data_IF_213835503769
#
_entry.id   IF_213835503769
#
_cell.length_a   1.000
_cell.length_b   1.000
_cell.length_c   1.000
_cell.angle_alpha   90.00
_cell.angle_beta   90.00
_cell.angle_gamma   90.00
#
_symmetry.space_group_name_H-M   'P 1'
#
loop_
_entity.id
_entity.type
_entity.pdbx_description
1 polymer ?
#
# COMPACT_ATOMS: atom_id res chain seq x y z
N UNK A 1 -7.82 -32.77 -46.58
CA UNK A 1 -7.58 -33.61 -47.63
C UNK A 1 -7.09 -34.76 -47.89
N UNK A 2 -5.63 -34.08 -48.54
CA UNK A 2 -4.38 -35.14 -48.83
C UNK A 2 -4.21 -35.99 -47.56
N UNK A 3 -4.34 -35.35 -46.69
CA UNK A 3 -3.46 -35.88 -45.57
C UNK A 3 -4.09 -37.49 -44.55
N UNK A 4 -5.44 -37.16 -44.60
CA UNK A 4 -6.46 -38.11 -44.03
C UNK A 4 -6.35 -39.42 -45.23
N UNK A 5 -5.81 -39.01 -46.36
CA UNK A 5 -6.00 -40.35 -48.01
C UNK A 5 -4.93 -41.45 -47.55
N UNK A 6 -3.41 -40.42 -47.03
CA UNK A 6 -2.34 -41.25 -46.91
C UNK A 6 -2.84 -41.79 -45.49
N UNK A 7 -3.09 -41.48 -44.89
CA UNK A 7 -3.27 -42.50 -43.77
C UNK A 7 -4.09 -43.64 -43.25
N UNK A 8 -4.91 -43.40 -44.29
CA UNK A 8 -6.22 -43.99 -44.75
C UNK A 8 -5.38 -45.35 -45.48
N UNK A 9 -5.07 -45.14 -46.59
CA UNK A 9 -4.33 -46.05 -47.39
C UNK A 9 -2.88 -46.83 -46.70
N UNK A 10 -2.30 -45.83 -45.66
CA UNK A 10 -0.97 -46.53 -45.28
C UNK A 10 -1.98 -47.80 -44.10
N UNK A 11 -2.70 -47.81 -43.48
CA UNK A 11 -3.49 -48.38 -42.95
C UNK A 11 -3.90 -50.13 -43.19
N UNK A 12 -4.99 -49.47 -44.84
CA UNK A 12 -5.80 -50.40 -45.31
C UNK A 12 -3.77 -51.33 -45.94
N UNK A 13 -2.99 -51.16 -46.16
CA UNK A 13 -1.74 -51.57 -46.91
C UNK A 13 -1.25 -52.36 -45.69
N UNK A 14 -1.00 -52.16 -44.59
CA UNK A 14 -0.78 -53.08 -43.58
C UNK A 14 -1.63 -54.06 -42.86
N UNK A 15 -2.92 -53.81 -42.77
CA UNK A 15 -3.66 -55.29 -42.84
C UNK A 15 -3.34 -55.88 -43.48
N UNK A 16 -3.64 -55.29 -45.04
CA UNK A 16 -3.21 -56.53 -45.86
C UNK A 16 -2.13 -57.35 -46.09
N UNK A 17 -0.75 -57.01 -45.70
CA UNK A 17 0.06 -57.34 -45.74
C UNK A 17 0.58 -58.10 -44.34
N UNK A 18 -0.25 -58.23 -43.20
CA UNK A 18 0.82 -58.54 -41.33
C UNK A 18 -0.59 -59.61 -41.11
N UNK A 19 -1.81 -59.52 -41.87
CA UNK A 19 -2.94 -60.57 -41.45
C UNK A 19 -3.19 -60.01 -39.72
N UNK A 20 -4.66 -60.68 -39.90
CA UNK A 20 -5.27 -59.48 -38.62
C UNK A 20 -4.55 -60.76 -37.09
N UNK A 21 -3.94 -60.43 -36.45
CA UNK A 21 -3.70 -61.07 -35.32
C UNK A 21 -3.63 -60.30 -34.36
N UNK A 22 -5.06 -60.55 -33.08
CA UNK A 22 -5.14 -59.47 -32.27
C UNK A 22 -3.90 -59.23 -30.83
N UNK A 23 -3.28 -58.77 -31.33
CA UNK A 23 -2.35 -58.33 -30.27
C UNK A 23 -1.27 -56.86 -30.55
N UNK A 24 -1.89 -56.80 -31.96
CA UNK A 24 -0.84 -55.81 -32.87
C UNK A 24 -1.72 -54.34 -32.85
N UNK A 25 -3.17 -54.85 -32.98
CA UNK A 25 -3.68 -53.82 -33.23
C UNK A 25 -4.51 -52.37 -32.08
N UNK A 26 -3.36 -52.58 -31.02
CA UNK A 26 -3.43 -51.56 -29.48
C UNK A 26 -2.32 -50.62 -30.24
N UNK A 27 -1.11 -51.17 -30.89
CA UNK A 27 -0.37 -50.18 -30.64
C UNK A 27 -0.59 -49.03 -32.05
N UNK A 28 -1.11 -49.52 -32.73
CA UNK A 28 -1.23 -48.84 -34.66
C UNK A 28 -2.04 -47.32 -34.17
N UNK A 29 -3.15 -47.77 -33.58
CA UNK A 29 -4.52 -46.65 -33.03
C UNK A 29 -3.86 -45.48 -32.13
N UNK A 30 -2.96 -45.44 -31.30
CA UNK A 30 -2.10 -45.10 -30.11
C UNK A 30 -0.66 -44.23 -31.22
N UNK A 31 -0.26 -44.93 -31.61
CA UNK A 31 0.68 -43.64 -32.65
C UNK A 31 -0.13 -42.75 -33.22
N UNK A 32 -1.29 -43.03 -33.94
CA UNK A 32 -1.56 -41.98 -34.82
C UNK A 32 -2.14 -40.92 -34.30
N UNK A 33 -3.27 -41.32 -32.95
CA UNK A 33 -3.65 -40.00 -32.30
C UNK A 33 -2.22 -38.82 -31.78
N UNK A 34 -0.90 -39.51 -31.40
CA UNK A 34 0.10 -38.69 -30.95
C UNK A 34 0.27 -37.86 -32.28
N UNK A 35 0.27 -38.01 -33.80
CA UNK A 35 0.49 -37.51 -34.93
C UNK A 35 -1.04 -36.26 -35.20
N UNK A 36 -1.38 -36.38 -34.76
CA UNK A 36 -2.78 -35.15 -34.42
C UNK A 36 -2.61 -34.16 -33.59
N UNK A 37 -1.73 -34.28 -32.46
CA UNK A 37 -1.19 -33.66 -31.58
C UNK A 37 -0.41 -32.73 -32.35
N UNK A 38 1.00 -33.13 -32.99
CA UNK A 38 1.80 -33.27 -33.47
C UNK A 38 2.29 -31.51 -33.85
N UNK A 39 1.12 -31.23 -34.77
CA UNK A 39 0.93 -29.53 -35.20
C UNK A 39 0.73 -28.86 -34.22
N UNK A 40 -0.03 -28.91 -33.11
CA UNK A 40 -0.84 -28.36 -32.19
C UNK A 40 0.65 -28.26 -30.67
N UNK A 41 1.62 -29.22 -30.62
CA UNK A 41 2.98 -29.13 -29.91
C UNK A 41 3.84 -28.02 -30.60
N UNK A 42 3.69 -28.70 -31.62
CA UNK A 42 4.67 -27.68 -32.64
C UNK A 42 4.62 -26.15 -32.48
N UNK A 43 3.39 -26.25 -32.71
CA UNK A 43 2.67 -24.76 -32.53
C UNK A 43 2.81 -23.75 -31.11
N UNK A 44 2.91 -24.90 -30.11
CA UNK A 44 3.06 -24.49 -28.67
C UNK A 44 4.78 -24.00 -28.91
N UNK A 45 5.46 -25.02 -29.24
CA UNK A 45 6.84 -24.89 -29.13
C UNK A 45 7.55 -24.05 -30.57
N UNK A 46 7.01 -23.12 -30.92
CA UNK A 46 6.77 -21.90 -32.02
C UNK A 46 6.34 -20.73 -31.68
N UNK A 47 5.68 -21.36 -30.62
CA UNK A 47 5.03 -19.96 -30.00
C UNK A 47 5.92 -19.73 -28.65
N UNK A 48 6.94 -20.43 -28.34
CA UNK A 48 7.69 -20.51 -27.32
C UNK A 48 9.14 -19.32 -28.26
N UNK A 49 9.14 -19.14 -29.15
CA UNK A 49 10.14 -17.86 -30.00
C UNK A 49 9.11 -16.83 -30.08
N UNK A 50 8.17 -16.50 -29.36
CA UNK A 50 7.46 -14.54 -29.46
C UNK A 50 8.34 -14.34 -28.85
N UNK A 51 8.75 -13.30 -28.97
CA UNK A 51 9.42 -12.32 -27.90
C UNK A 51 8.66 -12.32 -26.63
N UNK A 52 9.63 -11.97 -25.66
CA UNK A 52 8.86 -12.24 -24.41
C UNK A 52 8.17 -10.99 -24.38
N UNK A 53 6.74 -10.70 -23.30
CA UNK A 53 5.97 -9.92 -23.97
C UNK A 53 6.66 -8.54 -23.01
N UNK A 54 7.14 -7.43 -23.78
CA UNK A 54 7.80 -6.54 -23.32
C UNK A 54 7.22 -6.27 -21.92
N UNK A 55 8.80 -6.43 -21.24
CA UNK A 55 8.24 -5.72 -19.85
C UNK A 55 7.79 -4.91 -19.69
N UNK A 56 6.71 -4.43 -18.69
CA UNK A 56 6.12 -3.50 -18.08
C UNK A 56 7.16 -2.61 -17.34
N UNK A 57 7.74 -1.47 -17.42
CA UNK A 57 8.71 -0.79 -16.91
C UNK A 57 8.04 -0.58 -15.17
N UNK A 58 8.93 -0.75 -14.08
CA UNK A 58 8.20 -0.40 -12.70
C UNK A 58 7.46 0.84 -12.29
N UNK A 59 7.93 2.15 -13.26
CA UNK A 59 7.35 3.38 -12.93
C UNK A 59 5.94 2.55 -13.78
N UNK A 60 5.52 2.30 -14.67
CA UNK A 60 4.48 2.20 -15.16
C UNK A 60 3.98 1.34 -14.20
N UNK A 61 4.32 0.45 -13.80
CA UNK A 61 3.31 -0.56 -13.01
C UNK A 61 3.23 0.24 -11.43
N UNK A 62 3.75 1.36 -10.95
CA UNK A 62 3.61 2.53 -9.89
C UNK A 62 2.43 3.39 -10.39
N UNK A 63 2.55 3.80 -11.89
CA UNK A 63 1.38 4.93 -12.22
C UNK A 63 0.19 3.18 -11.98
N UNK A 64 -0.33 2.62 -12.76
CA UNK A 64 -0.90 1.63 -12.76
C UNK A 64 -1.33 1.51 -11.23
N UNK A 65 -0.64 1.06 -10.08
CA UNK A 65 -1.01 0.78 -8.94
C UNK A 65 -1.79 2.29 -8.56
N UNK A 66 -1.19 3.60 -8.40
CA UNK A 66 -1.96 5.06 -8.08
C UNK A 66 -3.26 4.79 -8.57
N UNK A 67 -3.58 4.63 -9.52
CA UNK A 67 -4.63 4.12 -10.05
C UNK A 67 -5.43 3.61 -8.96
N UNK A 68 -5.39 2.43 -9.38
CA UNK A 68 -6.08 1.62 -8.28
C UNK A 68 -6.12 1.90 -6.82
N UNK A 69 -5.02 2.21 -6.02
CA UNK A 69 -4.93 2.53 -4.68
C UNK A 69 -5.98 3.94 -4.54
N UNK A 70 -5.97 4.50 -5.63
CA UNK A 70 -6.74 6.06 -5.87
C UNK A 70 -8.47 5.64 -5.45
N UNK A 71 -9.05 5.04 -6.54
CA UNK A 71 -10.27 4.17 -7.00
C UNK A 71 -10.60 3.27 -5.49
N UNK A 72 -9.86 2.60 -4.59
CA UNK A 72 -10.02 1.97 -3.82
C UNK A 72 -10.31 3.00 -2.48
N UNK A 73 -9.65 3.95 -2.04
CA UNK A 73 -9.91 4.75 -1.08
C UNK A 73 -10.89 5.86 -1.60
N UNK A 74 -11.28 6.10 -2.63
CA UNK A 74 -12.14 7.11 -2.98
C UNK A 74 -13.36 6.75 -3.08
N UNK A 75 -13.72 5.24 -3.22
CA UNK A 75 -14.97 4.62 -3.08
C UNK A 75 -14.88 4.32 -1.47
N UNK A 76 -14.42 4.29 -0.62
CA UNK A 76 -14.26 3.95 1.08
C UNK A 76 -14.75 5.43 1.42
N UNK A 77 -14.06 6.62 0.98
CA UNK A 77 -14.87 7.85 1.45
C UNK A 77 -16.12 8.11 1.17
N UNK A 78 -16.83 7.99 0.10
CA UNK A 78 -18.04 8.12 -0.36
C UNK A 78 -18.94 7.08 0.32
N UNK A 79 -18.21 5.48 0.85
CA UNK A 79 -19.20 5.03 1.87
C UNK A 79 -19.42 5.71 3.07
N UNK A 80 -18.32 5.85 3.88
CA UNK A 80 -17.92 6.32 5.03
C UNK A 80 -19.08 8.27 4.83
N UNK A 81 -18.93 8.07 4.02
CA UNK A 81 -19.52 9.98 4.16
C UNK A 81 -18.68 10.61 4.81
N UNK A 82 -17.29 10.63 4.22
CA UNK A 82 -16.53 11.45 5.16
C UNK A 82 -16.62 13.00 5.06
N UNK A 83 -17.17 13.18 3.80
CA UNK A 83 -17.43 14.48 3.42
C UNK A 83 -18.71 15.05 3.63
N UNK A 84 -19.53 14.42 4.14
CA UNK A 84 -20.68 15.02 4.04
C UNK A 84 -21.79 14.91 5.98
N UNK A 85 -21.84 16.27 5.58
CA UNK A 85 -21.75 17.07 5.08
C UNK A 85 -20.84 18.16 5.10
N UNK A 86 -19.67 17.91 6.15
CA UNK A 86 -18.32 18.93 5.50
C UNK A 86 -17.35 17.88 6.02
N UNK A 87 -15.90 18.38 5.58
CA UNK A 87 -15.10 17.63 6.67
C UNK A 87 -15.07 17.30 7.54
N UNK A 88 -14.43 16.50 8.67
CA UNK A 88 -14.58 16.68 10.13
C UNK A 88 -13.29 17.74 10.18
N UNK A 89 -13.51 18.68 11.05
CA UNK A 89 -12.36 19.74 11.49
C UNK A 89 -11.33 19.47 12.70
N UNK A 90 -10.39 18.05 12.14
CA UNK A 90 -9.87 17.50 12.80
C UNK A 90 -8.23 18.76 12.71
N UNK A 91 -7.80 18.83 14.33
CA UNK A 91 -6.91 19.25 14.33
C UNK A 91 -6.05 18.74 15.07
N UNK A 92 -4.71 19.43 15.13
CA UNK A 92 -3.03 18.35 15.91
C UNK A 92 -2.30 19.69 16.40
N UNK A 93 -1.86 19.17 17.14
CA UNK A 93 -0.34 19.96 17.48
C UNK A 93 0.97 19.05 17.28
N UNK A 94 2.00 19.72 17.78
CA UNK A 94 2.77 19.28 17.50
C UNK A 94 3.05 17.63 18.58
N UNK A 95 3.15 16.68 18.62
CA UNK A 95 3.80 15.86 19.57
C UNK A 95 4.18 15.93 20.84
N UNK A 96 4.40 15.66 22.09
CA UNK A 96 5.58 15.85 22.73
C UNK A 96 6.58 15.30 22.75
N UNK A 97 7.41 16.19 22.80
CA UNK A 97 9.29 16.14 22.31
C UNK A 97 9.86 14.88 23.01
N UNK A 98 9.55 14.23 24.08
CA UNK A 98 10.23 13.32 24.56
C UNK A 98 9.30 12.06 23.14
N UNK A 99 8.43 12.33 22.97
CA UNK A 99 7.65 10.48 22.32
C UNK A 99 8.39 10.52 20.53
N UNK A 100 9.19 12.08 20.15
CA UNK A 100 10.14 12.17 18.72
C UNK A 100 11.32 12.37 19.07
N UNK A 101 11.87 12.55 17.78
CA UNK A 101 13.27 12.98 17.48
C UNK A 101 13.20 14.48 17.83
N UNK A 102 15.13 14.89 18.57
CA UNK A 102 14.52 16.49 18.56
C UNK A 102 14.25 17.37 17.12
N UNK A 103 13.85 18.66 17.45
CA UNK A 103 13.78 18.94 15.90
C UNK A 103 14.76 19.25 15.49
N UNK A 104 16.29 19.40 16.39
CA UNK A 104 17.48 20.26 15.86
C UNK A 104 18.15 18.87 15.34
N UNK A 105 17.80 17.80 15.89
CA UNK A 105 18.38 16.56 15.46
C UNK A 105 17.40 16.06 14.04
N UNK A 106 16.34 15.99 14.11
CA UNK A 106 16.09 16.29 12.08
C UNK A 106 16.01 16.65 11.28
N UNK A 107 16.50 18.33 11.67
CA UNK A 107 17.30 19.02 10.43
C UNK A 107 18.69 18.66 10.36
N UNK A 108 19.65 18.52 11.38
CA UNK A 108 21.06 18.08 11.62
C UNK A 108 20.53 17.04 10.40
N UNK A 109 19.47 15.76 10.74
CA UNK A 109 19.91 14.46 9.87
C UNK A 109 19.32 14.76 8.65
N UNK A 110 18.35 15.82 8.06
CA UNK A 110 18.22 15.29 7.03
C UNK A 110 18.98 16.16 5.89
N UNK A 111 20.27 17.38 6.61
CA UNK A 111 20.76 18.54 5.90
C UNK A 111 21.88 17.30 5.52
N UNK A 112 22.15 16.49 6.43
CA UNK A 112 23.71 15.66 6.31
C UNK A 112 23.44 14.31 5.20
N UNK A 113 22.19 14.22 4.56
CA UNK A 113 21.55 13.17 3.75
C UNK A 113 22.67 13.16 2.34
N UNK A 114 22.98 12.07 1.75
CA UNK A 114 23.95 11.78 0.97
C UNK A 114 22.54 12.08 -0.32
N UNK A 115 22.45 13.27 -1.58
CA UNK A 115 21.96 13.57 -2.28
C UNK A 115 20.78 14.97 -1.77
N UNK A 116 21.39 14.82 -0.59
CA UNK A 116 20.69 16.39 0.46
C UNK A 116 19.25 16.35 0.96
N UNK A 117 18.39 17.26 1.88
CA UNK A 117 17.15 16.53 2.22
C UNK A 117 16.32 16.37 1.17
N UNK A 118 15.14 15.69 1.28
CA UNK A 118 13.73 15.69 0.37
C UNK A 118 13.32 17.02 0.61
N UNK A 119 12.73 17.31 -0.78
CA UNK A 119 12.25 18.47 -0.84
C UNK A 119 13.20 19.68 -0.39
N UNK A 120 12.61 21.16 -0.52
CA UNK A 120 13.22 22.29 -0.35
C UNK A 120 12.83 22.76 1.58
N UNK A 121 14.21 22.82 2.05
CA UNK A 121 14.42 23.25 3.22
C UNK A 121 13.93 24.49 3.87
N UNK A 122 13.30 25.80 2.81
CA UNK A 122 12.51 26.76 3.04
C UNK A 122 11.30 26.61 2.97
N UNK A 123 10.64 25.11 2.65
CA UNK A 123 9.43 24.78 3.87
C UNK A 123 9.70 24.13 4.78
N UNK A 124 10.48 23.75 5.32
CA UNK A 124 10.32 23.61 6.62
C UNK A 124 10.05 24.06 7.89
N UNK A 125 8.85 23.55 8.84
CA UNK A 125 9.11 24.46 10.13
C UNK A 125 10.14 25.07 10.52
N UNK A 126 10.01 26.16 11.44
CA UNK A 126 10.77 26.59 12.05
C UNK A 126 11.50 25.80 13.81
N UNK A 127 10.26 24.99 13.91
CA UNK A 127 10.03 24.21 15.15
C UNK A 127 9.36 23.37 15.21
N UNK A 128 9.15 22.50 15.95
CA UNK A 128 8.26 21.65 16.08
C UNK A 128 6.55 21.83 16.21
N UNK A 129 6.64 22.93 16.84
CA UNK A 129 5.25 24.19 17.09
C UNK A 129 4.64 23.97 15.94
N UNK A 130 5.28 24.25 14.73
CA UNK A 130 4.72 24.91 13.59
C UNK A 130 4.44 23.58 12.24
N UNK A 131 4.18 22.36 13.15
CA UNK A 131 3.82 21.36 12.62
C UNK A 131 2.14 21.48 12.89
N UNK A 132 1.58 22.17 13.80
CA UNK A 132 -0.19 22.29 14.32
C UNK A 132 -0.13 22.82 12.99
N UNK A 133 -1.84 22.44 13.21
CA UNK A 133 -2.31 22.76 11.52
C UNK A 133 -3.80 21.32 11.57
N UNK A 134 -4.60 21.68 10.87
CA UNK A 134 -6.09 21.34 10.92
C UNK A 134 -6.17 20.37 9.47
N UNK A 135 -7.25 19.56 9.19
CA UNK A 135 -7.54 18.59 7.85
C UNK A 135 -6.54 18.48 7.01
N UNK A 136 -7.49 19.41 5.95
CA UNK A 136 -6.50 19.38 4.80
C UNK A 136 -4.66 19.97 4.26
N UNK A 137 -4.22 20.22 5.82
CA UNK A 137 -2.68 20.87 5.66
C UNK A 137 -2.05 19.73 6.28
N UNK A 138 -2.66 18.43 6.34
CA UNK A 138 -1.96 17.07 7.10
C UNK A 138 -0.61 16.61 5.43
N UNK A 139 -0.86 16.82 4.25
CA UNK A 139 -0.57 16.75 3.20
C UNK A 139 0.86 17.78 3.33
N UNK A 140 0.89 18.68 3.25
CA UNK A 140 1.88 19.99 3.65
C UNK A 140 2.72 19.67 4.87
N UNK A 141 2.22 19.47 6.32
CA UNK A 141 2.70 18.79 7.24
C UNK A 141 3.91 17.48 6.74
N UNK A 142 3.63 16.81 6.39
CA UNK A 142 4.49 15.39 5.73
C UNK A 142 5.46 15.95 4.83
N UNK A 143 5.03 16.86 3.56
CA UNK A 143 5.43 16.53 2.32
C UNK A 143 6.83 17.89 2.34
N UNK A 144 6.48 19.03 3.28
CA UNK A 144 7.01 20.46 2.92
C UNK A 144 7.40 20.26 4.57
N UNK A 145 6.58 20.31 5.75
CA UNK A 145 7.64 21.06 7.12
C UNK A 145 8.47 19.95 7.59
N UNK A 146 8.22 18.70 7.34
CA UNK A 146 8.31 17.33 8.13
C UNK A 146 10.04 17.73 7.65
N UNK A 147 11.03 17.80 7.74
CA UNK A 147 12.20 17.76 6.90
C UNK A 147 12.99 16.06 6.75
N UNK A 148 12.30 15.11 7.32
CA UNK A 148 12.70 13.59 6.65
C UNK A 148 11.28 13.32 6.39
N UNK A 149 10.51 13.66 6.02
CA UNK A 149 9.29 13.19 5.73
C UNK A 149 9.02 11.89 6.60
N UNK A 150 9.48 11.53 7.63
CA UNK A 150 8.57 10.45 8.94
C UNK A 150 8.02 11.35 9.66
N UNK A 151 6.38 11.21 9.63
CA UNK A 151 5.63 11.78 10.92
C UNK A 151 5.03 10.30 11.83
N UNK A 152 4.92 10.78 12.42
CA UNK A 152 4.09 9.62 13.56
C UNK A 152 2.74 10.75 13.75
N UNK A 153 1.64 10.33 13.88
CA UNK A 153 0.27 10.83 13.84
C UNK A 153 -0.23 10.00 15.63
N UNK A 154 -0.09 10.51 16.13
CA UNK A 154 -0.67 10.34 17.46
C UNK A 154 -2.36 10.68 18.01
N UNK A 155 -2.99 10.01 18.82
CA UNK A 155 -4.37 10.56 19.22
C UNK A 155 -5.02 9.57 19.77
N UNK A 156 -6.32 9.94 20.73
CA UNK A 156 -7.09 9.04 21.45
C UNK A 156 -7.91 7.89 20.64
N UNK A 157 -8.24 6.96 20.97
CA UNK A 157 -9.24 5.88 20.22
C UNK A 157 -10.45 7.24 20.06
N UNK A 158 -10.51 6.86 18.42
CA UNK A 158 -11.49 7.54 17.78
C UNK A 158 -11.66 9.03 17.43
N UNK A 159 -10.35 9.27 17.61
CA UNK A 159 -9.89 10.57 17.31
C UNK A 159 -9.73 11.30 15.78
N UNK A 160 -10.14 10.08 14.93
CA UNK A 160 -9.95 10.45 13.70
C UNK A 160 -8.53 9.99 13.15
N UNK A 161 -7.79 9.01 13.47
CA UNK A 161 -6.54 8.88 13.17
C UNK A 161 -6.28 8.37 11.37
N UNK A 162 -7.24 6.96 11.11
CA UNK A 162 -7.37 7.02 10.30
C UNK A 162 -8.00 7.46 9.04
N UNK A 163 -8.83 8.44 9.25
CA UNK A 163 -9.03 8.95 8.19
C UNK A 163 -8.43 10.74 8.14
N UNK A 164 -7.34 10.84 8.91
CA UNK A 164 -6.41 11.86 8.56
C UNK A 164 -5.32 11.25 7.24
N UNK A 165 -4.94 10.17 7.93
CA UNK A 165 -4.21 9.18 6.79
C UNK A 165 -4.56 8.75 5.53
N UNK A 166 -6.11 8.43 5.20
CA UNK A 166 -6.85 8.14 3.99
C UNK A 166 -6.89 9.84 3.52
N UNK A 167 -7.10 10.61 4.05
CA UNK A 167 -6.90 12.25 3.53
C UNK A 167 -5.57 12.60 3.40
N UNK A 168 -4.48 12.29 3.96
CA UNK A 168 -2.90 12.56 3.79
C UNK A 168 -3.03 11.41 2.33
N UNK A 169 -3.32 10.11 2.14
CA UNK A 169 -3.10 9.54 1.07
C UNK A 169 -3.90 9.74 -0.42
N UNK A 170 -5.09 10.46 -0.26
CA UNK A 170 -5.54 11.08 -1.37
C UNK A 170 -4.71 12.49 -1.95
N UNK A 171 -4.68 13.26 -0.77
CA UNK A 171 -4.00 14.45 -1.26
C UNK A 171 -2.63 13.88 -2.11
N UNK A 172 -1.72 12.95 -1.36
CA UNK A 172 -0.27 12.64 -1.49
C UNK A 172 -0.39 12.11 -3.35
N UNK A 173 -1.41 11.01 -3.14
CA UNK A 173 -1.94 10.84 -4.63
C UNK A 173 -2.30 11.92 -5.54
N UNK A 174 -2.95 12.98 -5.63
CA UNK A 174 -3.31 14.27 -6.24
C UNK A 174 -1.98 14.68 -6.77
N UNK A 175 -0.79 14.67 -6.00
CA UNK A 175 0.54 15.87 -6.34
C UNK A 175 1.57 14.60 -6.72
N UNK A 176 1.47 13.63 -6.75
CA UNK A 176 2.29 11.92 -6.83
C UNK A 176 2.85 12.72 -8.59
N UNK A 177 4.22 12.85 -8.76
CA UNK A 177 4.69 12.84 -10.16
C UNK A 177 3.76 11.24 -10.92
N UNK A 178 4.33 11.48 -12.51
CA UNK A 178 4.39 10.21 -13.12
C UNK A 178 5.47 9.77 -12.80
N UNK A 179 5.72 7.85 -12.65
CA UNK A 179 6.89 7.21 -12.35
C UNK A 179 7.18 7.73 -10.55
N UNK A 180 6.54 7.97 -9.93
CA UNK A 180 6.64 8.45 -8.55
C UNK A 180 6.37 7.33 -7.64
N UNK A 181 6.84 7.28 -6.42
CA UNK A 181 6.67 6.87 -4.97
C UNK A 181 5.07 6.84 -4.81
N UNK A 182 4.27 5.28 -4.80
CA UNK A 182 2.73 5.81 -4.32
C UNK A 182 2.34 5.31 -2.78
N UNK A 183 1.68 6.41 -2.70
CA UNK A 183 1.43 6.26 -1.19
C UNK A 183 0.52 4.87 -1.13
N UNK A 184 0.84 3.73 0.09
CA UNK A 184 0.13 3.21 0.33
C UNK A 184 -0.31 2.91 1.53
N UNK A 185 -1.75 2.75 2.17
CA UNK A 185 -1.92 2.48 3.71
C UNK A 185 -2.05 0.55 3.76
N UNK A 186 -1.48 0.79 4.42
CA UNK A 186 -1.30 -1.05 5.41
C UNK A 186 -1.63 -0.77 6.94
N UNK A 187 -2.22 -1.79 7.40
CA UNK A 187 -3.16 -1.78 8.95
C UNK A 187 -2.69 -2.77 9.53
N UNK A 188 -1.14 -2.63 10.51
CA UNK A 188 -0.64 -3.03 11.54
C UNK A 188 -0.91 -4.49 11.91
N UNK A 189 -2.24 -4.30 12.22
CA UNK A 189 -2.95 -5.55 13.01
C UNK A 189 -2.85 -6.83 12.30
N UNK A 190 -2.50 -6.62 11.26
CA UNK A 190 -2.34 -7.71 10.51
C UNK A 190 -0.63 -7.90 10.39
N UNK A 191 0.21 -7.84 10.97
CA UNK A 191 1.90 -7.75 10.77
C UNK A 191 1.99 -8.65 12.10
N UNK A 192 2.51 -9.74 12.27
CA UNK A 192 3.99 -9.88 12.94
C UNK A 192 5.12 -10.13 12.73
N UNK A 193 5.92 -9.45 13.76
CA UNK A 193 7.19 -8.84 13.31
C UNK A 193 7.86 -10.36 13.77
N UNK A 194 7.36 -11.28 14.82
CA UNK A 194 7.85 -12.42 14.76
C UNK A 194 8.10 -13.55 13.72
N UNK A 195 7.49 -13.45 12.77
CA UNK A 195 6.98 -14.40 11.62
C UNK A 195 7.34 -13.66 10.67
N UNK A 196 7.34 -12.62 10.19
CA UNK A 196 7.71 -12.26 8.99
C UNK A 196 8.20 -10.80 8.77
N UNK A 197 8.98 -10.54 8.38
CA UNK A 197 9.86 -9.12 7.90
C UNK A 197 8.85 -7.88 7.19
N UNK A 198 9.34 -6.89 7.52
CA UNK A 198 8.41 -5.86 7.07
C UNK A 198 7.82 -5.60 5.57
N UNK A 199 9.18 -6.15 4.60
CA UNK A 199 8.89 -6.04 3.46
C UNK A 199 8.35 -7.50 2.75
N UNK A 200 7.89 -8.58 3.02
CA UNK A 200 7.49 -9.69 2.57
C UNK A 200 6.11 -9.34 2.99
N UNK A 201 5.57 -8.73 4.34
CA UNK A 201 4.15 -8.35 4.99
C UNK A 201 3.33 -7.54 3.88
N UNK A 202 4.37 -6.43 3.82
CA UNK A 202 3.92 -5.20 2.85
C UNK A 202 3.21 -5.43 1.45
N UNK A 203 4.42 -6.81 0.99
CA UNK A 203 4.20 -7.52 -0.70
C UNK A 203 2.95 -8.32 -0.94
N UNK A 204 2.89 -8.81 0.44
CA UNK A 204 1.59 -9.46 0.78
C UNK A 204 0.56 -9.13 0.65
N UNK A 205 0.06 -7.81 1.20
CA UNK A 205 -0.88 -6.78 1.52
C UNK A 205 -1.05 -6.12 0.06
N UNK A 206 -0.33 -5.98 -1.00
CA UNK A 206 0.01 -5.44 -1.82
C UNK A 206 -0.87 -6.06 -3.07
N UNK A 207 -0.18 -7.78 -2.88
CA UNK A 207 -0.60 -8.66 -3.90
C UNK A 207 -1.61 -9.32 -3.52
N UNK A 208 -2.77 -9.11 -2.36
CA UNK A 208 -4.02 -9.27 -2.12
C UNK A 208 -4.90 -8.06 -2.50
N UNK A 209 -4.50 -6.82 -2.36
CA UNK A 209 -5.67 -5.84 -2.97
C UNK A 209 -5.36 -5.41 -4.16
N UNK A 210 -4.25 -5.65 -4.80
CA UNK A 210 -3.84 -5.37 -6.38
C UNK A 210 -2.95 -6.61 -6.94
N UNK A 211 -3.91 -7.77 -7.08
CA UNK A 211 -3.78 -8.87 -7.89
C UNK A 211 -2.89 -8.97 -9.24
N UNK A 212 -3.03 -8.11 -9.89
CA UNK A 212 -1.73 -7.66 -10.99
C UNK A 212 -0.54 -7.58 -10.20
N UNK A 213 -0.50 -6.90 -9.17
CA UNK A 213 1.54 -6.69 -8.68
C UNK A 213 1.80 -8.04 -8.45
N UNK A 214 1.11 -9.52 -8.51
CA UNK A 214 1.62 -10.82 -8.80
C UNK A 214 2.29 -11.51 -9.54
N UNK A 215 1.92 -10.35 -10.73
CA UNK A 215 3.42 -11.05 -11.97
C UNK A 215 4.65 -10.86 -11.93
N UNK A 216 5.34 -11.77 -12.37
CA UNK A 216 7.43 -11.30 -12.30
C UNK A 216 7.40 -9.78 -12.25
N UNK A 217 8.47 -9.31 -11.65
CA UNK A 217 9.48 -8.16 -11.71
C UNK A 217 10.03 -8.36 -12.94
N UNK A 218 10.04 -7.07 -13.57
CA UNK A 218 11.19 -6.71 -14.99
C UNK A 218 11.97 -7.26 -15.35
N UNK A 219 12.63 -8.23 -16.50
CA UNK A 219 13.98 -8.64 -16.35
C UNK A 219 14.96 -7.50 -16.67
N UNK A 220 14.95 -6.53 -16.74
CA UNK A 220 15.91 -5.44 -16.75
C UNK A 220 16.56 -5.37 -15.63
N UNK A 221 16.05 -5.33 -14.61
CA UNK A 221 16.55 -5.37 -12.92
C UNK A 221 17.53 -6.75 -12.75
N UNK A 222 18.99 -5.87 -13.36
CA UNK A 222 19.67 -7.17 -13.18
C UNK A 222 20.26 -7.17 -11.36
N UNK A 223 19.41 -7.18 -10.95
CA UNK A 223 20.23 -7.98 -9.56
C UNK A 223 18.79 -8.20 -8.28
N UNK A 224 18.79 -9.42 -7.92
CA UNK A 224 18.83 -10.28 -6.65
C UNK A 224 17.44 -10.82 -6.17
N UNK A 225 15.82 -10.95 -6.73
CA UNK A 225 15.45 -12.21 -6.87
C UNK A 225 14.55 -12.58 -7.36
N UNK A 226 13.86 -13.67 -7.93
CA UNK A 226 12.74 -13.79 -8.52
C UNK A 226 11.20 -13.51 -7.58
N UNK A 227 11.52 -12.53 -7.90
CA UNK A 227 10.09 -11.46 -6.95
C UNK A 227 8.88 -10.53 -7.89
N UNK A 228 7.90 -10.94 -7.22
CA UNK A 228 6.82 -10.33 -7.73
C UNK A 228 7.07 -8.93 -7.95
N UNK A 229 6.34 -8.06 -9.06
CA UNK A 229 6.03 -6.78 -9.08
C UNK A 229 5.83 -6.16 -7.60
N UNK A 230 5.16 -6.34 -6.21
CA UNK A 230 5.10 -5.59 -5.29
C UNK A 230 6.13 -6.09 -4.61
N UNK A 231 7.41 -6.98 -4.55
CA UNK A 231 8.34 -6.76 -3.96
C UNK A 231 9.28 -5.71 -4.88
N UNK A 232 9.24 -5.46 -6.43
CA UNK A 232 10.58 -4.91 -7.10
C UNK A 232 9.98 -3.54 -6.77
N UNK A 233 8.66 -3.09 -6.61
CA UNK A 233 8.36 -1.40 -6.26
C UNK A 233 8.77 -1.26 -4.58
N UNK A 234 8.48 -2.22 -4.05
CA UNK A 234 9.41 -2.33 -2.77
C UNK A 234 11.06 -1.77 -2.58
N UNK A 235 11.41 -2.47 -2.96
CA UNK A 235 12.78 -2.21 -3.31
C UNK A 235 13.49 -1.13 -3.64
N UNK A 236 13.14 -0.51 -4.81
CA UNK A 236 13.04 0.55 -5.75
C UNK A 236 12.72 1.16 -4.73
N UNK A 237 11.96 1.60 -3.53
CA UNK A 237 11.34 2.62 -2.92
C UNK A 237 10.48 3.44 -3.63
N UNK A 238 9.67 2.33 -4.45
CA UNK A 238 8.62 3.14 -5.42
C UNK A 238 7.14 3.22 -4.52
N UNK A 239 6.86 2.71 -3.25
CA UNK A 239 6.04 2.99 -2.46
C UNK A 239 6.02 3.86 -1.08
N UNK A 240 5.15 4.78 -0.51
CA UNK A 240 5.49 5.33 0.69
C UNK A 240 4.53 4.52 1.21
N UNK A 241 5.14 3.90 2.51
CA UNK A 241 4.48 2.99 3.78
C UNK A 241 3.47 4.07 4.15
N UNK A 242 2.44 4.19 4.74
CA UNK A 242 1.05 4.92 5.50
C UNK A 242 1.03 3.72 6.56
N UNK A 243 1.72 3.56 7.34
CA UNK A 243 0.94 2.56 8.55
C UNK A 243 0.48 2.96 9.62
N UNK A 244 -0.85 2.13 9.89
CA UNK A 244 -2.04 2.37 10.77
C UNK A 244 -2.38 1.33 11.59
N UNK A 245 -1.99 1.75 12.71
CA UNK A 245 -2.67 1.05 14.02
C UNK A 245 -1.60 0.24 15.26
N UNK A 246 -0.28 1.30 15.17
CA UNK A 246 0.78 0.65 15.99
C UNK A 246 0.18 -0.12 17.39
N UNK A 247 -0.69 0.53 18.18
CA UNK A 247 -1.64 0.19 19.08
C UNK A 247 -2.22 -1.07 18.83
N UNK A 248 -2.95 -1.47 17.57
CA UNK A 248 -3.64 -2.84 17.95
C UNK A 248 -2.55 -3.93 17.77
N UNK A 249 -1.30 -3.76 17.54
CA UNK A 249 -0.60 -4.54 17.88
C UNK A 249 -0.13 -5.37 19.58
N UNK A 250 0.19 -6.34 20.13
CA UNK A 250 0.02 -6.79 21.50
C UNK A 250 1.44 -5.63 21.91
N UNK A 251 1.25 -5.43 23.35
CA UNK A 251 2.68 -4.70 23.52
C UNK A 251 3.95 -5.08 23.55
N UNK A 252 4.18 -6.57 23.27
CA UNK A 252 5.63 -6.70 23.27
C UNK A 252 6.02 -7.01 21.58
N UNK A 253 4.64 -6.73 20.64
CA UNK A 253 5.16 -6.92 19.60
C UNK A 253 5.46 -5.49 18.83
N UNK A 254 4.93 -4.27 19.43
CA UNK A 254 4.82 -2.82 19.55
C UNK A 254 6.34 -2.60 19.30
N UNK A 255 7.08 -3.35 20.43
CA UNK A 255 8.48 -2.71 20.32
C UNK A 255 9.59 -3.44 18.99
N UNK A 256 8.91 -4.47 18.75
CA UNK A 256 9.46 -5.47 17.81
C UNK A 256 9.06 -4.62 16.31
N UNK A 257 8.39 -4.29 16.14
CA UNK A 257 7.78 -3.97 15.15
C UNK A 257 8.08 -2.19 14.67
N UNK A 258 8.60 -1.70 16.26
CA UNK A 258 9.34 -0.20 15.36
C UNK A 258 10.28 -0.69 15.54
N UNK A 259 11.17 -1.85 16.17
CA UNK A 259 13.12 -2.04 15.56
C UNK A 259 12.95 -2.63 13.80
N UNK A 260 11.95 -3.63 13.63
CA UNK A 260 11.80 -3.96 12.37
C UNK A 260 11.56 -2.61 11.00
N UNK A 261 11.00 -1.70 11.59
CA UNK A 261 10.58 -0.56 10.93
C UNK A 261 11.89 0.55 10.96
N UNK A 262 12.65 0.49 11.81
CA UNK A 262 14.03 0.66 11.89
C UNK A 262 15.19 0.42 11.24
N UNK A 263 14.74 -0.87 11.00
CA UNK A 263 15.98 -1.53 10.09
C UNK A 263 15.64 -2.07 8.70
N UNK A 264 14.27 -1.97 8.28
CA UNK A 264 13.91 -2.29 6.95
C UNK A 264 13.62 -0.64 6.07
N UNK A 265 13.63 0.34 7.10
CA UNK A 265 12.87 1.62 6.65
C UNK A 265 14.09 2.65 7.19
N UNK A 266 14.98 3.14 5.98
CA UNK A 266 15.88 3.68 6.34
C UNK A 266 15.64 5.64 6.72
N UNK A 267 15.93 6.20 7.24
CA UNK A 267 15.38 7.56 7.91
C UNK A 267 15.23 8.57 6.43
N UNK A 268 16.07 8.26 5.62
CA UNK A 268 15.42 8.79 4.28
C UNK A 268 14.45 8.24 3.48
N UNK A 269 14.05 7.18 4.06
CA UNK A 269 12.62 6.94 3.19
C UNK A 269 11.30 7.39 3.91
N UNK A 270 10.24 8.13 3.21
CA UNK A 270 9.39 8.66 3.84
C UNK A 270 8.10 7.30 4.07
N UNK A 271 8.00 7.86 5.47
CA UNK A 271 6.47 7.01 5.82
C UNK A 271 5.81 7.75 7.07
N UNK A 272 4.69 7.13 6.69
CA UNK A 272 3.64 7.77 7.91
C UNK A 272 3.27 6.69 9.10
N UNK A 273 3.41 6.54 10.45
CA UNK A 273 3.04 5.68 11.07
C UNK A 273 1.83 6.53 12.67
N UNK A 274 0.77 5.43 12.31
CA UNK A 274 -0.38 6.16 13.50
C UNK A 274 -0.40 5.15 14.35
N UNK A 275 -0.91 5.41 15.60
CA UNK A 275 -0.82 4.80 16.98
C UNK A 275 -1.67 5.86 17.97
N UNK A 276 -2.46 4.88 19.31
CA UNK A 276 -2.40 5.73 20.59
C UNK A 276 -1.54 6.60 21.33
N UNK A 277 -1.43 7.43 21.63
CA UNK A 277 -0.37 8.26 22.08
C UNK A 277 0.03 7.45 23.24
N UNK A 278 -0.77 6.62 24.36
CA UNK A 278 -0.05 5.55 25.33
C UNK A 278 0.44 4.58 24.96
N UNK A 279 -0.09 3.73 24.05
CA UNK A 279 0.41 2.97 23.25
C UNK A 279 2.28 3.06 22.41
N UNK A 280 1.99 4.43 22.36
CA UNK A 280 3.53 4.98 21.42
C UNK A 280 4.18 5.11 22.17
N UNK A 281 3.87 5.72 23.20
CA UNK A 281 4.81 6.20 24.49
C UNK A 281 5.35 4.91 25.29
N UNK A 282 4.77 3.69 25.81
CA UNK A 282 5.17 2.50 26.37
C UNK A 282 6.39 1.86 25.59
N UNK A 283 6.29 2.16 24.10
CA UNK A 283 6.74 1.48 23.10
C UNK A 283 8.44 2.14 22.66
N UNK A 284 8.11 3.46 22.73
CA UNK A 284 9.31 4.30 22.58
C UNK A 284 10.05 4.23 23.91
N UNK A 285 9.34 4.05 24.94
CA UNK A 285 10.44 3.70 26.11
C UNK A 285 11.58 2.94 25.95
N UNK A 286 11.61 1.77 24.94
CA UNK A 286 12.57 1.16 24.76
C UNK A 286 13.35 0.75 23.25
N UNK A 287 12.03 1.72 22.27
CA UNK A 287 13.04 1.81 21.10
C UNK A 287 12.25 2.86 20.03
N UNK A 288 12.94 3.68 20.04
CA UNK A 288 12.26 5.00 18.96
C UNK A 288 12.52 4.97 17.34
N UNK A 289 11.14 5.13 16.82
CA UNK A 289 11.32 5.17 15.36
C UNK A 289 12.33 6.62 15.03
N UNK A 290 13.36 5.89 14.37
CA UNK A 290 14.53 7.19 14.00
C UNK A 290 13.53 8.06 12.69
N UNK A 291 14.13 9.69 13.03
CA UNK A 291 14.34 9.96 11.93
C UNK A 291 12.54 10.86 11.66
N UNK A 292 11.69 10.53 12.93
CA UNK A 292 10.45 10.59 13.10
C UNK A 292 9.64 11.98 13.70
N UNK A 293 8.97 13.13 13.16
CA UNK A 293 8.52 13.77 14.09
C UNK A 293 7.11 13.48 14.42
N UNK A 294 6.63 14.23 14.98
CA UNK A 294 5.03 13.71 15.61
C UNK A 294 4.12 14.92 15.35
N UNK A 295 2.84 14.80 14.96
CA UNK A 295 2.12 15.29 15.54
C UNK A 295 0.97 14.71 16.47
N UNK A 296 -0.12 15.16 17.44
CA UNK A 296 -1.11 14.48 18.21
C UNK A 296 -2.24 15.69 17.91
N UNK A 297 -3.33 14.87 17.46
CA UNK A 297 -4.52 15.32 17.17
C UNK A 297 -5.24 15.46 18.67
N UNK A 298 -6.13 16.64 18.36
CA UNK A 298 -6.98 17.11 19.39
C UNK A 298 -8.03 16.45 19.51
N UNK A 299 -9.03 16.49 20.89
CA UNK A 299 -9.99 16.43 20.83
C UNK A 299 -11.07 16.79 20.05
N UNK A 300 -11.59 16.45 19.25
CA UNK A 300 -12.82 17.25 18.57
C UNK A 300 -13.81 18.13 20.04
N UNK A 301 -12.87 19.47 19.94
CA UNK A 301 -13.96 20.49 20.62
C UNK A 301 -15.87 20.23 20.34
N UNK A 302 -16.39 20.22 21.51
CA UNK A 302 -18.01 19.75 21.54
C UNK A 302 -18.77 20.58 20.65
N UNK A 303 -18.06 22.00 20.59
CA UNK A 303 -18.75 23.09 19.61
C UNK A 303 -18.84 22.60 18.35
N UNK A 304 -17.50 22.30 17.61
CA UNK A 304 -17.27 21.72 16.47
C UNK A 304 -18.44 20.52 16.59
N UNK A 305 -18.24 19.14 16.90
CA UNK A 305 -19.00 17.99 17.38
C UNK A 305 -20.05 18.42 16.61
N UNK A 306 -20.92 19.13 17.78
CA UNK A 306 -22.22 19.50 17.83
C UNK A 306 -22.64 19.89 16.31
N UNK A 307 -22.09 21.18 16.13
CA UNK A 307 -21.97 21.46 14.15
C UNK A 307 -21.91 20.83 13.53
N UNK A 308 -21.54 19.66 13.23
CA UNK A 308 -21.18 18.59 12.22
C UNK A 308 -22.36 17.60 12.55
N UNK A 309 -22.91 17.26 14.11
CA UNK A 309 -23.92 16.51 13.98
C UNK A 309 -25.14 17.52 13.51
N UNK A 310 -25.25 18.64 14.14
CA UNK A 310 -26.23 19.22 13.54
C UNK A 310 -26.67 19.27 12.06
N UNK A 311 -25.53 19.20 11.41
CA UNK A 311 -25.46 19.20 9.85
C UNK A 311 -25.32 18.02 9.37
N UNK A 312 -24.90 16.58 9.65
CA UNK A 312 -25.17 15.91 9.61
C UNK A 312 -26.38 14.84 9.80
N UNK A 313 -27.30 16.25 10.88
CA UNK A 313 -29.09 15.21 10.85
C UNK A 313 -29.86 15.98 10.17
N UNK A 314 -29.63 16.91 9.60
CA UNK A 314 -30.27 17.57 8.71
C UNK A 314 -31.10 17.62 7.30
N UNK A 315 -31.62 16.82 6.82
CA UNK A 315 -32.82 17.01 5.84
C UNK A 315 -33.59 18.11 7.09
N UNK A 316 -34.22 19.40 6.24
CA UNK A 316 -34.68 20.21 7.39
C UNK A 316 -36.08 19.54 7.88
N UNK A 317 -36.53 19.15 9.42
CA UNK A 317 -37.72 18.88 10.04
C UNK A 317 -37.22 17.53 10.56
N UNK A 318 -36.20 16.65 10.67
CA UNK A 318 -35.80 15.16 10.98
C UNK A 318 -35.56 15.64 12.93
N UNK A 319 -36.67 14.56 13.48
CA UNK A 319 -36.61 14.21 15.38
C UNK A 319 -35.33 14.27 15.65
N UNK A 320 -34.36 14.19 14.67
CA UNK A 320 -32.85 13.76 15.49
C UNK A 320 -31.88 15.15 15.49
N UNK A 321 -32.63 16.21 14.51
CA UNK A 321 -31.64 17.13 15.02
C UNK A 321 -31.69 18.31 16.07
N UNK A 322 -33.53 17.91 16.77
CA UNK A 322 -33.56 18.52 17.98
C UNK A 322 -33.27 17.34 19.09
N UNK A 323 -33.28 16.50 19.45
CA UNK A 323 -32.42 15.21 20.04
C UNK A 323 -31.22 15.67 19.98
N UNK A 324 -30.47 16.05 19.04
CA UNK A 324 -28.39 16.43 19.45
C UNK A 324 -28.82 18.04 19.88
N UNK A 325 -29.48 18.81 19.68
CA UNK A 325 -29.94 20.51 20.13
C UNK A 325 -30.26 20.02 22.14
N UNK A 326 -30.46 18.97 22.48
CA UNK A 326 -30.87 18.83 23.36
C UNK A 326 -29.83 18.13 24.11
N UNK A 327 -28.78 17.34 23.81
CA UNK A 327 -28.00 16.76 24.63
C UNK A 327 -26.59 18.35 23.98
N UNK A 328 -27.00 18.70 23.64
CA UNK A 328 -25.65 19.89 23.50
C UNK A 328 -26.06 21.16 24.63
N UNK A 329 -26.88 21.06 24.79
CA UNK A 329 -27.47 22.58 25.87
C UNK A 329 -27.49 21.41 26.96
N UNK A 330 -26.93 20.58 27.20
CA UNK A 330 -26.68 20.33 28.81
C UNK A 330 -25.46 19.66 28.99
N UNK A 331 -24.38 19.88 28.29
CA UNK A 331 -22.97 20.10 28.38
C UNK A 331 -22.70 21.58 28.74
#
# INVERSE_FOLDING_TARGET
MLYVGVVVAGVAWFVIHYGPTAGILAGAVGGLVGLLGLPAALRGALRLGGKPPESVPLDKVADGLALGVRRQWEAEVQVRRVNDPSPLPVAWTAADADLVESWSGLRELAENWPGGPPGDPAGWATGAWGLAGKGGEIDKVFSERVPTRRLVVLGEPGSGKTMLLIRLLLALLARRPEGGPVPVLFSLASWDPTRQDLDTWMAGQLTRDHPALRAPAPAELEQSSPGTRAHALLEQRLITPILDGLDELPPGLQVLALDALNGSLPARQPLVLSSRTTDYRNATATVRLHGAAGIRLLPLDSTSATVYLQRDADGPGAEAATRWSGIAASL
#
